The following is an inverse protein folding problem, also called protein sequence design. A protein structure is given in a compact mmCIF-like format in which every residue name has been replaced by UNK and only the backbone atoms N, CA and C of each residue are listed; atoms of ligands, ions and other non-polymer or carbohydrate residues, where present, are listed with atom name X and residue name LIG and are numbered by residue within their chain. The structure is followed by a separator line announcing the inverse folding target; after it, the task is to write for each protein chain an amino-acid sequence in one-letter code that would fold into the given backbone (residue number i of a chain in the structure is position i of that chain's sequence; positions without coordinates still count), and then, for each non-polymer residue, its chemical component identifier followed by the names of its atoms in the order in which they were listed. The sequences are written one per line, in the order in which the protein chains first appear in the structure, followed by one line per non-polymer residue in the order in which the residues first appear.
data_IF_059579610958
#
_entry.id   IF_059579610958
#
_cell.length_a   1.000
_cell.length_b   1.000
_cell.length_c   1.000
_cell.angle_alpha   90.00
_cell.angle_beta   90.00
_cell.angle_gamma   90.00
#
_symmetry.space_group_name_H-M   'P 1'
#
loop_
_entity.id
_entity.type
_entity.pdbx_description
1 polymer ?
#
# COMPACT_ATOMS: atom_id res chain seq x y z
N UNK A 1 -6.71 -21.32 -1.03
CA UNK A 1 -8.12 -20.93 -1.47
C UNK A 1 -9.01 -21.56 -2.31
N UNK A 2 -9.88 -22.32 -2.06
CA UNK A 2 -10.68 -22.99 -3.27
C UNK A 2 -11.03 -21.95 -4.02
N UNK A 3 -12.02 -22.34 -5.08
CA UNK A 3 -12.74 -21.29 -6.42
C UNK A 3 -14.03 -20.54 -5.63
N UNK A 4 -15.00 -21.13 -4.81
CA UNK A 4 -15.99 -20.91 -3.89
C UNK A 4 -15.46 -19.91 -2.72
N UNK A 5 -14.38 -20.46 -1.91
CA UNK A 5 -13.76 -19.52 -0.90
C UNK A 5 -13.24 -17.92 -1.80
N UNK A 6 -13.15 -18.22 -2.99
CA UNK A 6 -12.09 -16.82 -4.24
C UNK A 6 -13.95 -16.14 -4.31
N UNK A 7 -14.64 -17.28 -4.92
CA UNK A 7 -15.96 -15.90 -5.15
C UNK A 7 -16.54 -15.32 -4.01
N UNK A 8 -16.89 -15.68 -2.60
CA UNK A 8 -17.86 -15.68 -1.39
C UNK A 8 -16.50 -14.27 -0.84
N UNK A 9 -15.37 -14.61 -0.78
CA UNK A 9 -14.86 -13.70 -0.40
C UNK A 9 -14.83 -12.39 -1.52
N UNK A 10 -14.96 -12.46 -2.54
CA UNK A 10 -14.67 -11.53 -3.79
C UNK A 10 -16.39 -10.77 -3.88
N UNK A 11 -17.07 -11.40 -3.45
CA UNK A 11 -18.67 -11.09 -3.36
C UNK A 11 -18.57 -10.11 -2.10
N UNK A 12 -18.15 -10.68 -1.23
CA UNK A 12 -17.92 -9.65 0.21
C UNK A 12 -17.29 -8.44 0.43
N UNK A 13 -16.31 -8.48 -0.46
CA UNK A 13 -15.03 -7.85 -0.22
C UNK A 13 -15.44 -6.58 -1.52
N UNK A 14 -15.86 -6.95 -3.01
CA UNK A 14 -16.10 -6.01 -3.93
C UNK A 14 -17.73 -5.89 -4.14
N UNK A 15 -18.61 -7.51 -4.85
CA UNK A 15 -19.04 -6.98 -5.41
C UNK A 15 -20.39 -6.50 -4.73
N UNK A 16 -20.58 -6.97 -3.88
CA UNK A 16 -22.16 -6.50 -2.72
C UNK A 16 -21.88 -4.95 -2.28
N UNK A 17 -20.84 -4.51 -2.62
CA UNK A 17 -20.62 -2.24 -2.27
C UNK A 17 -21.35 -2.36 -3.43
N UNK A 18 -21.86 -2.98 -4.27
CA UNK A 18 -22.54 -2.15 -5.95
C UNK A 18 -23.92 -2.98 -6.20
N UNK A 19 -24.23 -2.18 -6.95
CA UNK A 19 -25.55 -3.05 -7.71
C UNK A 19 -25.38 -3.48 -8.81
N UNK A 20 -24.46 -4.51 -8.90
CA UNK A 20 -23.77 -4.85 -10.55
C UNK A 20 -25.23 -5.88 -10.90
N UNK A 21 -25.33 -5.63 -12.69
CA UNK A 21 -26.10 -6.70 -13.25
C UNK A 21 -25.43 -8.18 -12.62
N UNK A 22 -26.72 -9.29 -13.29
CA UNK A 22 -25.74 -10.69 -12.94
C UNK A 22 -25.24 -10.82 -13.89
N UNK A 23 -25.47 -10.59 -14.77
CA UNK A 23 -24.09 -10.85 -16.04
C UNK A 23 -22.82 -9.94 -15.93
N UNK A 24 -23.13 -8.76 -15.05
CA UNK A 24 -21.38 -7.80 -14.89
C UNK A 24 -21.05 -8.87 -13.62
N UNK A 25 -21.97 -9.55 -12.75
CA UNK A 25 -21.27 -9.67 -11.16
C UNK A 25 -20.83 -11.09 -11.80
N UNK A 26 -21.56 -12.08 -12.18
CA UNK A 26 -21.11 -13.35 -12.59
C UNK A 26 -19.69 -13.26 -13.81
N UNK A 27 -19.25 -12.01 -15.16
CA UNK A 27 -18.01 -11.86 -15.30
C UNK A 27 -16.94 -11.45 -14.39
N UNK A 28 -17.33 -10.94 -13.55
CA UNK A 28 -16.65 -10.55 -12.36
C UNK A 28 -15.51 -11.63 -11.54
N UNK A 29 -16.91 -12.23 -11.34
CA UNK A 29 -16.60 -13.43 -10.36
C UNK A 29 -15.82 -15.04 -11.11
N UNK A 30 -15.54 -14.85 -12.38
CA UNK A 30 -15.11 -15.28 -14.02
C UNK A 30 -14.00 -15.63 -14.17
N UNK A 31 -13.71 -13.91 -14.32
CA UNK A 31 -12.54 -13.20 -14.45
C UNK A 31 -11.65 -12.68 -13.52
N UNK A 32 -11.62 -12.88 -12.19
CA UNK A 32 -11.31 -12.64 -11.10
C UNK A 32 -10.27 -13.80 -10.44
N UNK A 33 -8.51 -13.38 -10.35
CA UNK A 33 -8.17 -14.62 -10.19
C UNK A 33 -7.03 -14.35 -8.38
N UNK A 34 -6.89 -15.34 -8.12
CA UNK A 34 -6.08 -15.03 -6.90
C UNK A 34 -4.36 -15.44 -7.30
N UNK A 35 -3.70 -14.43 -6.42
CA UNK A 35 -2.35 -14.20 -6.73
C UNK A 35 -1.52 -14.14 -5.78
N UNK A 36 -0.20 -14.71 -5.26
CA UNK A 36 0.30 -14.44 -4.24
C UNK A 36 1.80 -14.42 -4.78
N UNK A 37 2.38 -13.52 -3.82
CA UNK A 37 3.58 -13.24 -3.45
C UNK A 37 4.05 -13.23 -2.21
N UNK A 38 5.87 -13.36 -2.68
CA UNK A 38 7.00 -13.54 -1.35
C UNK A 38 7.34 -12.46 -1.08
N UNK A 39 7.26 -12.56 0.16
CA UNK A 39 8.31 -11.67 0.79
C UNK A 39 9.26 -10.88 0.00
N UNK A 40 9.62 -9.77 -0.17
CA UNK A 40 11.04 -9.43 -0.97
C UNK A 40 10.79 -8.87 -2.40
N UNK A 41 9.34 -9.41 -3.15
CA UNK A 41 9.37 -9.47 -4.68
C UNK A 41 8.53 -8.24 -4.87
N UNK A 42 9.00 -7.46 -6.05
CA UNK A 42 8.66 -6.45 -6.44
C UNK A 42 7.52 -6.52 -7.54
N UNK A 43 6.64 -5.89 -7.72
CA UNK A 43 5.78 -5.65 -8.71
C UNK A 43 5.66 -4.02 -9.55
N UNK A 44 6.32 -4.26 -10.76
CA UNK A 44 6.37 -3.44 -11.64
C UNK A 44 5.25 -2.81 -12.54
N UNK A 45 4.85 -1.59 -12.67
CA UNK A 45 3.54 -1.36 -13.79
C UNK A 45 3.66 -1.76 -14.94
N UNK A 46 5.51 -1.75 -15.47
CA UNK A 46 5.39 -2.15 -16.63
C UNK A 46 5.71 -3.68 -17.23
N UNK A 47 5.45 -4.19 -16.07
CA UNK A 47 5.58 -5.48 -15.90
C UNK A 47 3.45 -6.33 -16.42
N UNK A 48 2.56 -5.04 -17.04
CA UNK A 48 1.54 -5.33 -17.13
C UNK A 48 0.42 -4.71 -16.26
N UNK A 49 -0.56 -3.81 -16.93
CA UNK A 49 -1.40 -3.69 -15.59
C UNK A 49 -2.45 -4.98 -15.02
N UNK A 50 -1.69 -4.99 -13.45
CA UNK A 50 -2.80 -6.22 -12.93
C UNK A 50 -4.17 -5.88 -12.61
N UNK A 51 -4.56 -4.84 -12.67
CA UNK A 51 -6.21 -4.38 -12.87
C UNK A 51 -6.41 -3.78 -11.42
N UNK A 52 -7.59 -4.41 -10.94
CA UNK A 52 -8.27 -3.76 -9.61
C UNK A 52 -7.55 -5.09 -8.76
N UNK A 53 -7.11 -4.51 -7.55
CA UNK A 53 -6.56 -5.19 -6.52
C UNK A 53 -7.26 -5.43 -5.42
N UNK A 54 -7.41 -6.35 -4.44
CA UNK A 54 -8.21 -6.77 -3.04
C UNK A 54 -6.87 -7.18 -2.58
N UNK A 55 -6.05 -6.79 -1.44
CA UNK A 55 -5.39 -7.80 -0.68
C UNK A 55 -6.13 -8.16 0.25
N UNK A 56 -5.94 -9.75 0.58
CA UNK A 56 -7.12 -10.54 1.52
C UNK A 56 -5.83 -11.45 3.02
N UNK A 57 -4.36 -11.07 2.62
CA UNK A 57 -3.18 -11.36 3.30
C UNK A 57 -2.15 -10.46 3.43
N UNK A 58 -1.33 -10.21 4.61
CA UNK A 58 0.00 -9.63 4.28
C UNK A 58 0.07 -8.25 3.57
N UNK A 59 1.11 -8.00 4.04
CA UNK A 59 1.51 -6.05 3.51
C UNK A 59 2.54 -5.53 2.63
N UNK A 60 2.07 -4.91 2.25
CA UNK A 60 2.62 -4.33 0.65
C UNK A 60 2.72 -3.00 0.57
N UNK A 61 4.19 -1.97 0.19
CA UNK A 61 4.01 -0.39 0.38
C UNK A 61 4.38 -0.32 -1.04
N UNK A 62 3.61 0.91 -1.49
CA UNK A 62 3.50 1.64 -2.89
C UNK A 62 5.16 2.85 -2.81
N UNK A 63 5.69 2.71 -3.85
CA UNK A 63 6.95 3.29 -3.92
C UNK A 63 6.98 4.09 -5.06
N UNK A 64 7.74 4.96 -4.69
CA UNK A 64 8.13 5.82 -6.01
C UNK A 64 9.96 6.21 -6.33
N UNK A 65 10.53 5.93 -6.98
CA UNK A 65 11.84 5.94 -7.24
C UNK A 65 12.09 7.29 -7.66
N UNK A 66 13.15 7.95 -6.66
CA UNK A 66 13.59 9.46 -7.28
C UNK A 66 14.79 9.15 -7.97
N UNK A 67 14.80 10.11 -9.25
CA UNK A 67 16.20 10.38 -9.96
C UNK A 67 17.54 10.35 -9.18
N UNK A 68 17.90 10.20 -7.99
CA UNK A 68 18.44 9.98 -6.81
C UNK A 68 18.74 8.33 -6.39
N UNK A 69 18.32 7.59 -7.01
CA UNK A 69 17.94 6.06 -6.64
C UNK A 69 17.29 6.22 -5.49
N UNK A 70 16.50 7.20 -4.97
CA UNK A 70 16.06 7.03 -3.53
C UNK A 70 14.69 6.13 -3.37
N UNK A 71 13.98 5.21 -2.95
CA UNK A 71 12.70 5.37 -2.59
C UNK A 71 11.73 5.94 -1.41
N UNK A 72 10.73 6.63 -1.91
CA UNK A 72 9.71 6.93 -1.06
C UNK A 72 8.37 6.04 -1.02
N UNK A 73 8.06 5.86 0.06
CA UNK A 73 6.56 4.89 0.16
C UNK A 73 5.79 6.20 0.45
N UNK A 74 4.57 5.86 -0.72
CA UNK A 74 3.57 7.05 -0.72
C UNK A 74 2.42 6.28 -0.37
N UNK A 75 1.94 5.25 -0.05
CA UNK A 75 1.14 4.29 0.81
C UNK A 75 1.51 3.17 1.33
N UNK A 76 1.02 2.54 2.09
CA UNK A 76 1.18 1.28 2.68
C UNK A 76 -0.50 0.49 2.31
N UNK A 77 -0.39 -1.03 2.12
CA UNK A 77 -1.76 -1.77 1.84
C UNK A 77 -1.57 -3.04 2.54
N UNK A 78 -2.32 -3.81 2.79
CA UNK A 78 -2.74 -4.61 4.43
C UNK A 78 -3.97 -5.16 4.05
N UNK A 79 -4.28 -6.31 4.74
CA UNK A 79 -5.85 -7.07 4.64
C UNK A 79 -6.80 -6.31 4.27
N UNK A 80 -7.52 -6.33 3.72
CA UNK A 80 -8.85 -5.45 3.68
C UNK A 80 -8.41 -4.53 2.51
N UNK A 81 -7.48 -3.71 2.27
CA UNK A 81 -7.16 -3.09 1.05
C UNK A 81 -7.63 -3.48 -0.22
N UNK A 82 -7.83 -1.85 -0.89
CA UNK A 82 -8.08 -2.02 -2.22
C UNK A 82 -7.03 -1.14 -2.94
N UNK A 83 -6.57 -1.95 -4.41
CA UNK A 83 -5.61 -0.81 -4.76
C UNK A 83 -5.69 -1.00 -6.53
N UNK A 84 -5.60 0.12 -7.11
CA UNK A 84 -5.18 -0.08 -8.72
C UNK A 84 -4.31 0.41 -8.94
N UNK A 85 -3.53 -1.00 -9.57
CA UNK A 85 -2.26 -1.38 -9.49
C UNK A 85 -1.32 -0.07 -10.53
N UNK A 86 -1.91 0.19 -11.19
CA UNK A 86 -1.57 0.89 -12.17
C UNK A 86 -2.29 2.31 -12.31
N UNK A 87 -1.07 3.37 -12.53
CA UNK A 87 -2.00 5.21 -12.48
C UNK A 87 -2.31 4.78 -14.59
N UNK A 88 -2.15 3.82 -15.09
CA UNK A 88 -2.93 3.61 -16.66
C UNK A 88 -3.92 3.00 -16.80
N UNK A 89 -4.50 2.51 -15.60
CA UNK A 89 -6.39 1.48 -15.55
C UNK A 89 -6.85 2.48 -15.20
N UNK A 90 -6.65 3.66 -14.62
CA UNK A 90 -7.58 4.80 -13.78
C UNK A 90 -7.92 6.02 -14.73
N UNK A 91 -6.92 6.81 -15.83
CA UNK A 91 -6.82 8.02 -16.29
C UNK A 91 -5.76 8.51 -17.66
N UNK A 92 -4.72 7.08 -17.51
CA UNK A 92 -3.46 7.88 -18.61
C UNK A 92 -2.42 8.72 -18.17
N UNK A 93 -3.16 9.20 -17.15
CA UNK A 93 -2.41 10.65 -16.91
C UNK A 93 -1.56 10.42 -15.46
N UNK A 94 -1.19 9.30 -14.80
CA UNK A 94 0.02 9.70 -14.04
C UNK A 94 1.14 9.01 -14.68
N UNK A 95 2.07 10.08 -14.71
CA UNK A 95 3.51 9.66 -15.21
C UNK A 95 4.40 9.05 -14.20
N UNK A 96 3.81 9.15 -12.87
CA UNK A 96 4.52 8.52 -12.03
C UNK A 96 4.63 7.00 -12.09
N UNK A 97 5.54 6.20 -11.60
CA UNK A 97 5.63 4.65 -11.74
C UNK A 97 6.01 4.48 -10.30
N UNK A 98 4.77 3.90 -10.02
CA UNK A 98 4.59 3.56 -8.09
C UNK A 98 4.55 1.89 -8.60
N UNK A 99 5.45 1.56 -7.81
CA UNK A 99 6.14 0.17 -7.74
C UNK A 99 5.16 -0.30 -6.20
N UNK A 100 5.01 -1.87 -6.39
CA UNK A 100 4.70 -2.46 -5.24
C UNK A 100 5.83 -3.03 -4.04
N UNK A 101 6.48 -3.03 -3.59
CA UNK A 101 7.27 -3.80 -2.80
C UNK A 101 6.42 -4.46 -1.57
N UNK A 102 6.47 -6.19 -1.68
CA UNK A 102 6.23 -7.06 -0.81
C UNK A 102 6.70 -7.31 0.51
N UNK A 103 6.34 -6.69 1.26
CA UNK A 103 6.54 -6.39 2.85
C UNK A 103 6.45 -7.80 3.87
N UNK A 104 5.00 -8.22 3.29
CA UNK A 104 5.14 -9.39 4.49
C UNK A 104 4.45 -10.68 3.21
N UNK A 105 4.34 -11.80 2.55
CA UNK A 105 3.62 -12.44 1.72
C UNK A 105 2.46 -11.83 1.60
N UNK A 106 2.17 -11.44 0.56
CA UNK A 106 0.66 -11.01 0.23
C UNK A 106 -0.09 -12.21 -0.72
N UNK A 107 -1.30 -12.11 -0.32
CA UNK A 107 -2.34 -12.69 -1.31
C UNK A 107 -3.38 -11.95 -1.70
N UNK A 108 -3.65 -11.77 -3.27
CA UNK A 108 -4.47 -10.46 -3.43
C UNK A 108 -5.63 -11.45 -4.31
N UNK A 109 -6.38 -10.82 -4.45
CA UNK A 109 -7.82 -11.01 -5.57
C UNK A 109 -7.47 -10.18 -6.72
N UNK A 110 -7.35 -10.42 -7.81
CA UNK A 110 -6.98 -9.21 -8.84
C UNK A 110 -7.86 -9.67 -10.01
N UNK A 111 -8.73 -8.44 -10.25
CA UNK A 111 -9.90 -7.97 -11.20
C UNK A 111 -9.10 -7.70 -12.58
N UNK A 112 -9.28 -8.57 -13.58
CA UNK A 112 -8.20 -7.67 -14.78
C UNK A 112 -9.05 -6.34 -15.29
N UNK A 113 -8.31 -5.85 -15.44
CA UNK A 113 -8.40 -4.57 -16.08
C UNK A 113 -9.57 -4.18 -16.76
N UNK A 114 -9.38 -4.71 -18.03
CA UNK A 114 -10.75 -4.37 -19.00
C UNK A 114 -12.26 -4.63 -18.54
N UNK A 115 -12.20 -6.03 -17.55
CA UNK A 115 -13.51 -6.47 -16.62
C UNK A 115 -13.54 -5.25 -15.44
N UNK A 116 -12.64 -4.37 -14.53
CA UNK A 116 -13.03 -3.25 -13.87
C UNK A 116 -13.24 -1.90 -14.77
N UNK A 117 -13.19 -1.80 -15.89
CA UNK A 117 -13.07 -0.62 -17.29
C UNK A 117 -14.12 -0.62 -17.36
N UNK A 118 -14.77 -1.85 -17.57
CA UNK A 118 -16.25 -2.19 -17.78
C UNK A 118 -17.07 -1.42 -17.33
N UNK A 119 -17.01 -2.40 -15.53
CA UNK A 119 -18.00 -1.91 -14.62
C UNK A 119 -17.98 -0.14 -14.28
N UNK A 120 -16.33 0.39 -13.79
CA UNK A 120 -16.47 1.73 -14.05
C UNK A 120 -16.99 2.97 -15.28
N UNK A 121 -17.06 2.18 -16.30
CA UNK A 121 -17.90 3.03 -17.98
C UNK A 121 -19.56 2.83 -17.41
N UNK A 122 -19.79 1.55 -17.26
CA UNK A 122 -21.55 1.16 -16.75
C UNK A 122 -21.91 1.29 -15.17
N UNK A 123 -21.25 2.10 -14.30
CA UNK A 123 -21.63 1.90 -12.85
C UNK A 123 -21.11 2.99 -12.26
N UNK A 124 -21.59 3.81 -12.36
CA UNK A 124 -21.49 5.39 -11.66
C UNK A 124 -21.06 5.32 -10.32
N UNK A 125 -21.63 4.26 -9.50
CA UNK A 125 -20.91 4.05 -8.19
C UNK A 125 -19.44 3.36 -8.20
N UNK A 126 -19.24 2.49 -8.98
CA UNK A 126 -17.76 1.64 -9.40
C UNK A 126 -16.95 3.27 -9.79
N UNK A 127 -17.35 3.76 -10.41
CA UNK A 127 -16.29 5.34 -10.64
C UNK A 127 -15.82 6.08 -9.61
N UNK A 128 -17.07 6.48 -8.75
CA UNK A 128 -16.81 7.12 -7.68
C UNK A 128 -15.91 6.28 -6.41
N UNK A 129 -16.49 4.97 -6.56
CA UNK A 129 -15.19 4.05 -5.58
C UNK A 129 -13.81 4.01 -6.45
N UNK A 130 -13.71 4.04 -7.71
CA UNK A 130 -12.27 4.21 -7.84
C UNK A 130 -11.64 5.86 -7.89
N UNK A 131 -12.99 6.75 -8.09
CA UNK A 131 -12.07 8.57 -7.16
C UNK A 131 -11.29 8.41 -5.77
N UNK A 132 -12.21 7.86 -5.23
CA UNK A 132 -12.38 7.76 -3.95
C UNK A 132 -10.90 7.33 -3.32
N UNK A 133 -10.58 5.94 -4.38
CA UNK A 133 -9.59 5.25 -3.64
C UNK A 133 -8.25 5.90 -4.21
N UNK A 134 -8.27 6.53 -5.36
CA UNK A 134 -7.26 7.41 -5.75
C UNK A 134 -7.23 9.04 -4.86
N UNK A 135 -8.05 9.70 -4.27
CA UNK A 135 -8.18 10.59 -3.67
C UNK A 135 -7.52 10.58 -2.62
N UNK A 136 -7.46 8.94 -1.59
CA UNK A 136 -7.19 8.31 -0.62
C UNK A 136 -5.64 8.04 -0.79
N UNK A 137 -5.12 7.51 -2.29
CA UNK A 137 -3.58 7.72 -2.00
C UNK A 137 -3.21 9.02 -2.73
N UNK A 138 -3.54 10.06 -3.44
CA UNK A 138 -2.91 11.07 -3.25
C UNK A 138 -2.90 11.72 -2.17
N UNK A 139 -3.68 11.74 -1.19
CA UNK A 139 -3.30 12.46 0.41
C UNK A 139 -2.85 11.84 0.76
N UNK A 140 -2.27 10.21 0.51
CA UNK A 140 -1.19 9.18 1.58
C UNK A 140 0.13 10.26 0.89
N UNK A 141 0.35 10.32 -0.62
CA UNK A 141 1.54 11.41 -0.87
C UNK A 141 1.70 12.35 -0.66
N UNK A 142 0.95 13.10 -0.83
CA UNK A 142 1.45 14.46 -0.12
C UNK A 142 1.63 14.56 1.24
N UNK A 143 0.99 13.27 2.26
CA UNK A 143 1.08 13.45 3.18
C UNK A 143 2.58 13.07 3.99
N UNK A 144 2.91 11.94 2.88
CA UNK A 144 4.12 11.68 2.53
C UNK A 144 5.44 12.76 2.57
N UNK A 145 5.22 13.74 1.54
CA UNK A 145 5.87 14.69 0.69
C UNK A 145 5.77 15.69 1.92
N UNK A 146 5.18 15.97 2.40
CA UNK A 146 5.40 16.88 3.73
C UNK A 146 5.78 16.45 4.94
N UNK A 147 6.26 15.48 5.50
CA UNK A 147 6.48 14.71 6.10
C UNK A 147 7.94 14.70 5.80
N UNK A 148 8.25 14.81 4.52
CA UNK A 148 9.79 14.56 4.23
C UNK A 148 10.11 16.03 3.70
N UNK A 149 9.47 16.41 3.66
CA UNK A 149 10.23 18.16 3.68
C UNK A 149 10.10 19.23 4.33
N UNK A 150 9.25 19.14 5.26
CA UNK A 150 8.71 20.07 6.24
C UNK A 150 9.34 19.54 7.83
N UNK A 151 8.74 18.27 7.79
CA UNK A 151 9.36 17.65 9.57
C UNK A 151 10.88 17.47 9.45
N UNK A 152 11.38 17.83 11.03
CA UNK A 152 12.29 17.46 11.47
C UNK A 152 12.56 15.87 11.22
N UNK A 153 13.88 15.15 11.15
CA UNK A 153 13.46 13.70 11.09
C UNK A 153 13.38 13.22 12.40
N UNK A 154 13.76 13.52 13.65
CA UNK A 154 12.86 13.24 15.07
C UNK A 154 11.79 13.27 14.85
N UNK A 155 10.68 14.40 14.29
CA UNK A 155 10.26 14.12 14.60
C UNK A 155 9.02 13.40 13.25
N UNK A 156 9.53 13.37 12.25
CA UNK A 156 9.29 11.70 11.20
C UNK A 156 9.34 10.31 11.65
N UNK A 157 10.51 10.45 12.81
CA UNK A 157 10.30 8.88 13.60
C UNK A 157 9.43 8.94 14.53
N UNK A 158 8.94 9.95 15.17
CA UNK A 158 8.09 10.01 16.67
C UNK A 158 6.70 9.94 15.74
N UNK A 159 6.34 9.99 14.54
CA UNK A 159 5.08 10.11 13.63
C UNK A 159 5.10 8.54 13.27
N UNK A 160 5.92 7.99 13.06
CA UNK A 160 5.85 6.94 12.08
C UNK A 160 5.78 5.91 13.19
N UNK A 161 6.66 5.93 14.17
CA UNK A 161 5.91 4.97 15.86
C UNK A 161 5.00 5.06 16.10
N UNK A 162 4.83 6.19 16.17
CA UNK A 162 3.14 6.46 16.99
C UNK A 162 2.22 5.43 16.04
N UNK A 163 1.94 6.14 14.49
CA UNK A 163 1.22 4.98 13.49
C UNK A 163 1.26 3.58 13.43
N UNK A 164 2.22 2.99 13.77
CA UNK A 164 2.93 1.47 13.93
C UNK A 164 2.96 0.90 15.32
N UNK A 165 1.98 1.12 16.18
CA UNK A 165 1.78 0.71 17.77
C UNK A 165 3.37 0.80 18.34
N UNK A 166 4.21 1.67 18.40
CA UNK A 166 5.63 1.60 18.93
C UNK A 166 5.65 1.31 20.35
N UNK A 167 4.40 1.89 21.13
CA UNK A 167 4.08 1.72 22.88
C UNK A 167 4.06 0.62 23.17
N UNK A 168 4.30 -0.07 22.81
CA UNK A 168 3.99 -2.20 22.85
C UNK A 168 5.56 -2.45 22.29
N UNK A 169 6.32 -1.71 21.39
CA UNK A 169 7.49 -2.24 21.03
C UNK A 169 6.91 -2.62 19.74
N UNK A 170 7.79 -1.97 18.97
CA UNK A 170 7.81 -2.77 16.98
C UNK A 170 9.16 -3.10 16.83
N UNK A 171 8.93 -4.45 16.54
CA UNK A 171 9.54 -5.32 15.84
C UNK A 171 10.40 -4.49 14.25
N UNK A 172 11.35 -3.76 14.69
CA UNK A 172 11.74 -2.79 13.18
C UNK A 172 12.90 -2.37 13.31
N UNK A 173 13.95 -2.37 12.15
CA UNK A 173 15.13 -2.53 11.66
C UNK A 173 14.54 -0.84 11.28
N UNK A 174 16.20 -0.43 11.67
CA UNK A 174 16.51 1.07 11.44
C UNK A 174 16.65 1.32 9.87
N UNK A 175 16.80 0.19 9.25
CA UNK A 175 16.40 0.59 7.93
C UNK A 175 15.28 0.49 7.42
N UNK A 176 14.40 -0.67 7.48
CA UNK A 176 12.70 -0.30 7.59
C UNK A 176 12.49 1.19 7.96
N UNK A 177 12.50 1.83 8.88
CA UNK A 177 12.09 2.88 9.19
C UNK A 177 12.66 4.07 8.56
N UNK A 178 14.13 3.78 7.61
CA UNK A 178 14.68 4.53 7.06
C UNK A 178 13.84 4.81 5.56
N UNK A 179 13.54 3.73 4.90
CA UNK A 179 12.92 3.45 3.68
C UNK A 179 11.37 4.05 4.06
N UNK A 180 10.85 3.61 5.09
CA UNK A 180 9.27 4.27 4.82
C UNK A 180 9.24 5.73 5.31
N UNK A 181 10.13 6.59 6.43
CA UNK A 181 10.41 7.99 6.36
C UNK A 181 11.51 8.69 5.18
N UNK A 182 11.73 7.84 4.30
CA UNK A 182 12.80 8.22 2.75
C UNK A 182 13.54 9.05 3.63
N UNK A 183 14.45 8.63 4.39
CA UNK A 183 15.42 8.66 4.93
C UNK A 183 17.21 8.03 4.97
N UNK A 184 17.83 8.28 5.26
CA UNK A 184 19.23 7.33 4.96
C UNK A 184 19.20 6.94 6.74
N UNK A 185 19.81 5.66 6.70
CA UNK A 185 19.69 4.68 7.63
C UNK A 185 20.34 5.08 8.66
N UNK A 186 21.65 5.75 8.46
CA UNK A 186 22.80 6.32 9.09
C UNK A 186 22.33 7.36 10.01
N UNK A 187 21.25 8.10 9.30
CA UNK A 187 20.24 9.02 9.70
C UNK A 187 19.58 8.64 11.10
N UNK A 188 18.84 8.15 10.83
CA UNK A 188 17.74 7.08 11.65
C UNK A 188 18.67 6.64 12.23
N UNK A 189 19.60 5.74 12.45
CA UNK A 189 20.56 5.74 13.55
C UNK A 189 20.90 6.43 14.59
N UNK A 190 21.22 7.50 14.27
CA UNK A 190 21.85 8.47 15.14
C UNK A 190 20.98 9.42 16.02
N UNK A 191 19.64 9.89 14.88
CA UNK A 191 18.54 10.28 15.63
C UNK A 191 17.79 9.54 16.55
N UNK A 192 17.44 8.22 16.43
CA UNK A 192 17.40 7.21 17.76
C UNK A 192 18.57 6.96 18.33
N UNK A 193 19.40 7.31 18.81
CA UNK A 193 20.25 7.05 19.42
C UNK A 193 20.19 8.40 20.70
N UNK A 194 20.29 9.94 19.89
CA UNK A 194 19.42 10.72 20.88
C UNK A 194 18.35 10.55 21.61
N UNK A 195 17.04 10.20 20.71
CA UNK A 195 16.09 10.05 21.03
C UNK A 195 15.61 9.09 22.57
N UNK A 196 17.06 8.24 22.10
CA UNK A 196 17.21 6.88 23.72
C UNK A 196 17.61 8.27 24.99
N UNK A 197 18.74 8.86 24.45
CA UNK A 197 19.59 9.56 25.43
C UNK A 197 18.44 10.74 26.05
N UNK A 198 17.54 11.05 25.40
CA UNK A 198 16.42 12.14 25.70
C UNK A 198 15.07 11.14 26.73
N UNK A 199 15.65 9.96 26.68
CA UNK A 199 14.06 9.15 27.22
C UNK A 199 12.82 9.03 26.33
N UNK A 200 12.97 9.24 24.97
CA UNK A 200 11.78 9.33 24.31
C UNK A 200 11.18 8.34 23.79
N UNK A 201 12.27 7.35 23.28
CA UNK A 201 12.20 6.04 22.86
C UNK A 201 13.72 4.76 23.56
N UNK A 202 13.16 3.71 24.21
CA UNK A 202 13.72 2.42 24.35
C UNK A 202 14.32 1.57 22.91
N UNK A 203 15.47 1.32 22.61
CA UNK A 203 16.54 0.56 22.05
C UNK A 203 16.53 -0.85 22.62
N UNK A 204 16.38 -1.98 21.78
CA UNK A 204 16.45 -3.50 22.20
C UNK A 204 17.01 -4.04 20.67
N UNK A 205 17.34 -4.88 21.01
CA UNK A 205 18.29 -5.54 19.52
C UNK A 205 16.90 -5.72 18.87
N UNK A 206 16.57 -5.01 17.42
CA UNK A 206 15.44 -5.27 16.47
C UNK A 206 14.09 -5.07 17.15
N UNK A 207 14.33 -3.97 17.87
CA UNK A 207 13.05 -3.63 18.95
C UNK A 207 12.88 -2.19 18.42
N UNK A 208 12.07 -1.76 18.86
CA UNK A 208 12.09 0.46 18.99
C UNK A 208 10.92 0.22 19.79
N UNK A 209 10.77 0.93 20.87
CA UNK A 209 9.84 1.57 21.93
C UNK A 209 9.25 2.37 22.22
N UNK A 210 8.44 3.44 21.72
CA UNK A 210 7.83 4.87 21.76
C UNK A 210 7.81 4.98 23.27
N UNK A 211 8.16 6.09 24.57
CA UNK A 211 7.65 6.00 25.57
C UNK A 211 7.29 7.36 26.04
#
# INVERSE_FOLDING_TARGET
MSRDELKDTLKQRFTSKFTLSAQDEEAVLKSATLRSFKKGERIYPKDGCLGYAIIISGRARGLVSTSNFKEITVFNLQDGDSCMLCGFCSLGALQAEINLQIEDAVRMILIPRETFKRLRENYPQVANHALELMATRFSSAITAMDQTLFLPLARRIINFLEQNGAKNGLKITHEQIANDIASAREAVSRALKEMQKKGLVELKRGVVTLR
#
